data_IF_239893227868
#
_entry.id   IF_239893227868
#
_cell.length_a   1.000
_cell.length_b   1.000
_cell.length_c   1.000
_cell.angle_alpha   90.00
_cell.angle_beta   90.00
_cell.angle_gamma   90.00
#
_symmetry.space_group_name_H-M   'P 1'
#
loop_
_entity.id
_entity.type
_entity.pdbx_description
1 polymer ?
#
# COMPACT_ATOMS: atom_id res chain seq x y z
N UNK A 1 22.58 8.16 -4.07
CA UNK A 1 22.31 6.87 -3.75
C UNK A 1 20.91 6.01 -4.28
N UNK A 2 19.73 6.74 -3.83
CA UNK A 2 18.67 6.29 -4.37
C UNK A 2 17.81 6.45 -5.38
N UNK A 3 18.64 7.73 -6.62
CA UNK A 3 18.07 7.62 -7.83
C UNK A 3 19.11 6.69 -8.52
N UNK A 4 19.89 6.15 -8.33
CA UNK A 4 20.84 5.19 -8.85
C UNK A 4 21.17 3.72 -8.89
N UNK A 5 19.92 3.31 -7.49
CA UNK A 5 20.15 2.27 -6.99
C UNK A 5 19.41 1.07 -7.79
N UNK A 6 19.62 0.20 -8.45
CA UNK A 6 19.25 -0.94 -9.12
C UNK A 6 19.01 -2.09 -8.12
N UNK A 7 17.77 -2.28 -7.51
CA UNK A 7 17.86 -3.77 -6.72
C UNK A 7 17.21 -4.61 -7.67
N UNK A 8 18.34 -6.00 -7.16
CA UNK A 8 18.38 -6.81 -8.21
C UNK A 8 16.62 -7.31 -8.26
N UNK A 9 16.52 -8.51 -9.61
CA UNK A 9 15.12 -9.05 -10.03
C UNK A 9 14.59 -9.48 -8.88
N UNK A 10 14.89 -10.44 -7.95
CA UNK A 10 14.31 -11.42 -7.14
C UNK A 10 13.87 -9.83 -6.01
N UNK A 11 14.35 -8.60 -5.81
CA UNK A 11 13.87 -8.13 -4.57
C UNK A 11 12.85 -7.15 -5.26
N UNK A 12 12.80 -7.22 -6.71
CA UNK A 12 11.63 -6.24 -7.60
C UNK A 12 10.31 -7.24 -7.56
N UNK A 13 10.55 -8.62 -7.60
CA UNK A 13 9.60 -9.63 -8.09
C UNK A 13 9.83 -10.86 -7.06
N UNK A 14 8.90 -11.62 -6.42
CA UNK A 14 9.43 -12.67 -5.74
C UNK A 14 8.12 -13.75 -6.69
N UNK A 15 8.90 -14.79 -7.21
CA UNK A 15 8.17 -15.64 -8.11
C UNK A 15 8.13 -17.07 -6.79
N UNK A 16 6.79 -17.21 -6.75
CA UNK A 16 6.61 -18.51 -5.99
C UNK A 16 6.33 -19.49 -6.10
N UNK A 17 6.44 -20.77 -5.89
CA UNK A 17 6.60 -22.77 -6.17
C UNK A 17 5.59 -22.85 -7.37
N UNK A 18 5.12 -22.41 -7.05
CA UNK A 18 3.10 -22.53 -7.81
C UNK A 18 3.12 -21.83 -9.05
N UNK A 19 4.18 -21.15 -9.23
CA UNK A 19 4.04 -19.98 -10.64
C UNK A 19 3.87 -18.86 -10.00
N UNK A 20 2.77 -18.42 -9.27
CA UNK A 20 2.81 -16.79 -9.09
C UNK A 20 3.81 -15.88 -8.76
N UNK A 21 3.37 -14.81 -8.75
CA UNK A 21 4.81 -13.60 -8.82
C UNK A 21 3.45 -12.41 -7.98
N UNK A 22 4.38 -11.60 -7.16
CA UNK A 22 4.38 -10.48 -6.41
C UNK A 22 5.73 -9.77 -6.52
N UNK A 23 5.08 -8.62 -7.13
CA UNK A 23 5.78 -7.26 -6.80
C UNK A 23 5.62 -6.64 -5.80
N UNK A 24 7.40 -6.52 -5.44
CA UNK A 24 7.11 -5.58 -3.87
C UNK A 24 8.15 -4.31 -4.20
N UNK A 25 8.47 -4.09 -5.50
CA UNK A 25 8.90 -2.70 -5.62
C UNK A 25 7.66 -2.49 -6.86
N UNK A 26 7.16 -1.22 -6.77
CA UNK A 26 6.28 -0.99 -7.78
C UNK A 26 6.70 1.13 -8.53
N UNK A 27 7.57 1.53 -7.63
CA UNK A 27 8.42 2.80 -8.12
C UNK A 27 9.44 2.74 -8.73
N UNK A 28 10.05 3.65 -9.78
CA UNK A 28 11.16 3.77 -9.89
C UNK A 28 11.75 2.46 -10.82
N UNK A 29 10.40 1.52 -11.45
CA UNK A 29 11.02 -0.09 -12.27
C UNK A 29 9.99 -0.07 -12.88
N UNK A 30 9.99 0.07 -14.50
CA UNK A 30 9.80 -0.28 -15.34
C UNK A 30 8.54 -1.24 -15.34
N UNK A 31 7.15 -1.09 -15.66
CA UNK A 31 6.12 -2.29 -15.79
C UNK A 31 6.63 -3.35 -16.74
N UNK A 32 6.42 -4.73 -16.63
CA UNK A 32 6.10 -5.59 -17.62
C UNK A 32 5.25 -5.15 -18.68
N UNK A 33 4.91 -5.70 -19.51
CA UNK A 33 4.45 -5.73 -20.65
C UNK A 33 2.82 -6.49 -20.27
N UNK A 34 2.82 -7.29 -19.88
CA UNK A 34 1.44 -7.91 -19.57
C UNK A 34 0.73 -6.36 -18.10
N UNK A 35 1.73 -5.90 -17.50
CA UNK A 35 1.02 -4.76 -16.19
C UNK A 35 1.25 -3.39 -16.89
N UNK A 36 1.59 -3.54 -17.77
CA UNK A 36 0.91 -2.12 -18.60
C UNK A 36 0.19 -2.21 -19.60
N UNK A 37 -0.71 -2.90 -20.03
CA UNK A 37 -1.80 -3.66 -20.71
C UNK A 37 -2.52 -3.91 -20.16
N UNK A 38 -2.53 -4.28 -19.07
CA UNK A 38 -3.89 -4.29 -18.25
C UNK A 38 -3.66 -2.28 -17.07
N UNK A 39 -2.65 -2.31 -17.01
CA UNK A 39 -3.30 -0.66 -16.62
C UNK A 39 -3.76 0.24 -17.39
N UNK A 40 -3.98 -0.23 -18.75
CA UNK A 40 -3.96 0.69 -20.19
C UNK A 40 -5.51 0.26 -19.86
N UNK A 41 -5.93 -1.17 -20.04
CA UNK A 41 -7.40 -1.95 -19.90
C UNK A 41 -7.90 -1.03 -18.54
N UNK A 42 -7.39 -1.12 -17.44
CA UNK A 42 -8.11 -0.42 -16.29
C UNK A 42 -8.27 1.10 -16.78
N UNK A 43 -7.64 2.06 -17.09
CA UNK A 43 -7.21 3.51 -17.72
C UNK A 43 -8.87 3.68 -18.39
N UNK A 44 -8.84 2.52 -19.55
CA UNK A 44 -9.87 2.52 -20.59
C UNK A 44 -11.48 2.21 -19.77
N UNK A 45 -11.20 1.15 -19.08
CA UNK A 45 -12.63 0.75 -18.24
C UNK A 45 -13.46 1.71 -17.09
N UNK A 46 -12.48 2.24 -16.65
CA UNK A 46 -12.48 3.85 -15.85
C UNK A 46 -12.88 4.67 -16.35
N UNK A 47 -12.33 5.33 -17.36
CA UNK A 47 -13.14 6.76 -18.15
C UNK A 47 -14.33 5.84 -18.98
N UNK A 48 -15.08 4.70 -19.30
CA UNK A 48 -16.13 4.33 -19.96
C UNK A 48 -17.23 4.34 -18.60
N UNK A 49 -16.77 4.04 -17.56
CA UNK A 49 -17.18 3.91 -16.14
C UNK A 49 -17.48 5.43 -15.80
N UNK A 50 -17.05 6.34 -16.68
CA UNK A 50 -16.67 8.04 -15.72
C UNK A 50 -16.13 8.28 -14.21
N UNK A 51 -15.42 7.02 -13.80
CA UNK A 51 -15.05 7.16 -12.09
C UNK A 51 -13.73 8.09 -12.33
N UNK A 52 -13.74 8.68 -11.57
CA UNK A 52 -12.29 9.36 -11.11
C UNK A 52 -12.29 8.88 -9.56
N UNK A 53 -11.04 8.97 -9.52
CA UNK A 53 -9.87 8.77 -8.39
C UNK A 53 -9.14 9.60 -7.87
N UNK A 54 -9.21 9.73 -6.50
CA UNK A 54 -8.09 10.92 -5.39
C UNK A 54 -6.65 10.16 -6.09
N UNK A 55 -5.48 11.24 -6.18
CA UNK A 55 -4.26 10.97 -6.38
C UNK A 55 -3.59 10.11 -5.58
N UNK A 56 -4.51 10.07 -4.43
CA UNK A 56 -3.35 8.39 -3.49
C UNK A 56 -3.70 7.67 -3.92
N UNK A 57 -5.16 7.23 -4.42
CA UNK A 57 -5.28 5.77 -5.38
C UNK A 57 -5.10 5.85 -6.28
N UNK A 58 -4.78 7.07 -7.30
CA UNK A 58 -4.27 6.71 -8.76
C UNK A 58 -3.01 6.48 -8.65
N UNK A 59 -2.45 6.84 -7.65
CA UNK A 59 -0.81 6.34 -7.65
C UNK A 59 -0.25 5.06 -7.34
N UNK A 60 -1.12 3.92 -6.63
CA UNK A 60 -2.01 2.56 -5.97
C UNK A 60 -2.07 1.94 -7.41
N UNK A 61 -2.57 2.35 -8.58
CA UNK A 61 -2.59 1.66 -9.66
C UNK A 61 -1.87 0.32 -10.03
N UNK A 62 -0.33 0.33 -10.39
CA UNK A 62 0.22 -0.52 -10.22
C UNK A 62 -0.42 -1.89 -9.28
N UNK A 63 -0.31 -1.37 -8.44
CA UNK A 63 -0.43 -2.36 -7.04
C UNK A 63 -1.29 -3.23 -6.68
N UNK A 64 -2.82 -2.37 -7.71
CA UNK A 64 -3.98 -3.30 -7.32
C UNK A 64 -4.14 -4.02 -8.97
N UNK A 65 -3.26 -3.70 -9.88
CA UNK A 65 -2.46 -4.41 -11.21
C UNK A 65 -2.34 -5.77 -10.47
N UNK A 66 -1.18 -5.56 -9.43
CA UNK A 66 -0.70 -7.15 -9.54
C UNK A 66 -1.61 -7.63 -8.46
N UNK A 67 -2.43 -7.13 -7.53
CA UNK A 67 -3.09 -7.97 -6.68
C UNK A 67 -4.24 -8.64 -7.20
N UNK A 68 -4.96 -7.93 -8.07
CA UNK A 68 -5.97 -8.71 -8.92
C UNK A 68 -5.19 -9.32 -10.43
N UNK A 69 -3.93 -10.17 -10.39
CA UNK A 69 -3.56 -11.27 -11.08
C UNK A 69 -3.46 -10.29 -12.51
N UNK A 70 -3.30 -9.29 -12.72
CA UNK A 70 -3.54 -8.70 -14.41
C UNK A 70 -4.90 -8.56 -14.53
N UNK A 71 -5.36 -9.02 -13.67
CA UNK A 71 -7.40 -8.18 -14.12
C UNK A 71 -8.24 -7.20 -13.73
N UNK A 72 -7.65 -6.57 -15.28
CA UNK A 72 -8.03 -5.13 -15.00
C UNK A 72 -9.62 -4.51 -13.92
N UNK A 73 -10.60 -5.83 -14.34
CA UNK A 73 -12.03 -5.51 -14.12
C UNK A 73 -11.86 -5.62 -12.41
N UNK A 74 -11.08 -6.49 -12.12
CA UNK A 74 -10.83 -6.68 -10.30
C UNK A 74 -10.41 -5.42 -9.96
N UNK A 75 -8.81 -5.02 -10.68
CA UNK A 75 -8.50 -3.52 -10.40
C UNK A 75 -9.43 -2.95 -10.25
N UNK A 76 -10.03 -2.28 -10.66
CA UNK A 76 -11.23 -1.12 -10.71
C UNK A 76 -12.01 -1.61 -9.98
N UNK A 77 -12.36 -2.78 -9.18
CA UNK A 77 -13.46 -2.78 -8.26
C UNK A 77 -12.52 -2.85 -6.54
N UNK A 78 -11.39 -3.20 -7.08
CA UNK A 78 -10.81 -3.20 -5.70
C UNK A 78 -10.49 -1.19 -5.59
N UNK A 79 -10.04 -0.68 -6.62
CA UNK A 79 -9.98 1.26 -6.47
C UNK A 79 -10.85 1.50 -5.81
N UNK A 80 -12.09 1.28 -6.67
CA UNK A 80 -13.43 1.99 -5.92
C UNK A 80 -13.49 1.63 -4.75
N UNK A 81 -13.59 0.24 -4.18
CA UNK A 81 -13.64 -0.11 -2.79
C UNK A 81 -12.54 0.70 -2.26
N UNK A 82 -11.65 0.75 -2.25
CA UNK A 82 -10.21 1.37 -1.40
C UNK A 82 -10.76 2.89 -1.53
N UNK A 83 -11.09 3.77 -2.83
CA UNK A 83 -11.38 5.24 -2.50
C UNK A 83 -12.47 5.20 -1.63
N UNK A 84 -14.03 4.74 -1.43
CA UNK A 84 -15.23 4.79 -0.64
C UNK A 84 -14.78 4.39 0.58
N UNK A 85 -14.08 3.18 1.24
CA UNK A 85 -13.27 3.48 2.31
C UNK A 85 -12.24 4.24 3.18
N UNK A 86 -11.70 5.19 2.15
CA UNK A 86 -10.96 6.30 2.10
C UNK A 86 -11.97 7.37 2.43
N UNK A 87 -12.85 7.56 1.48
CA UNK A 87 -13.75 8.69 2.03
C UNK A 87 -14.43 8.59 2.90
N UNK A 88 -14.76 7.27 3.54
CA UNK A 88 -15.72 6.95 4.73
C UNK A 88 -14.90 7.46 6.01
N UNK A 89 -13.92 6.40 5.84
CA UNK A 89 -12.92 6.45 6.83
C UNK A 89 -12.51 7.92 7.49
N UNK A 90 -11.75 8.75 6.35
CA UNK A 90 -11.46 10.09 6.25
C UNK A 90 -12.42 10.91 6.76
N UNK A 91 -14.14 10.95 6.45
CA UNK A 91 -14.76 11.88 6.18
C UNK A 91 -14.61 13.16 7.60
N UNK A 92 -14.36 12.76 8.51
CA UNK A 92 -13.95 13.70 9.63
C UNK A 92 -12.73 14.71 9.71
N UNK A 93 -12.50 14.42 8.32
CA UNK A 93 -10.84 15.01 8.06
C UNK A 93 -9.55 14.05 8.36
N UNK A 94 -8.36 14.67 7.69
CA UNK A 94 -6.63 14.13 7.72
C UNK A 94 -6.97 13.67 9.70
N UNK A 95 -6.33 12.80 10.01
CA UNK A 95 -5.22 12.40 10.51
C UNK A 95 -4.04 13.06 11.30
N UNK A 96 -3.91 14.00 11.88
CA UNK A 96 -2.90 15.14 12.17
C UNK A 96 -2.08 14.98 12.89
N UNK A 97 -0.39 15.40 12.82
CA UNK A 97 0.21 14.64 13.80
C UNK A 97 0.25 14.74 15.49
N UNK A 98 -0.67 15.85 15.58
CA UNK A 98 -1.13 15.82 16.94
C UNK A 98 -2.03 15.45 17.61
N UNK A 99 -2.77 14.43 16.60
CA UNK A 99 -3.75 13.05 17.56
C UNK A 99 -3.01 11.78 17.65
N UNK A 100 -1.65 12.04 17.09
CA UNK A 100 -0.70 10.57 17.07
C UNK A 100 0.44 10.29 17.88
N UNK A 101 0.58 11.84 18.24
CA UNK A 101 2.10 12.19 18.86
C UNK A 101 2.47 11.69 20.18
N UNK A 102 1.54 11.20 21.13
CA UNK A 102 1.77 10.28 22.31
C UNK A 102 1.29 9.00 22.05
N UNK A 103 1.23 8.52 21.42
CA UNK A 103 1.15 6.90 20.80
C UNK A 103 2.75 7.01 20.11
N UNK A 104 3.20 7.74 19.28
CA UNK A 104 4.32 7.27 18.47
C UNK A 104 5.31 7.59 19.61
N UNK A 105 5.02 8.04 21.06
CA UNK A 105 6.46 8.49 21.56
C UNK A 105 7.13 7.40 22.34
N UNK A 106 6.17 6.41 22.64
CA UNK A 106 6.26 5.04 23.07
C UNK A 106 7.17 4.20 22.55
N UNK A 107 7.47 4.87 21.24
CA UNK A 107 8.17 3.95 20.59
C UNK A 107 8.29 2.54 20.04
N UNK A 108 6.71 2.03 19.53
CA UNK A 108 6.04 1.03 19.26
C UNK A 108 6.33 0.59 17.95
N UNK A 109 6.15 1.94 16.86
CA UNK A 109 6.65 1.30 15.46
C UNK A 109 7.36 2.93 15.10
N UNK A 110 7.84 2.78 14.39
CA UNK A 110 9.06 3.63 13.73
C UNK A 110 9.47 2.82 12.73
N UNK A 111 9.72 4.25 11.43
CA UNK A 111 10.90 4.01 10.45
C UNK A 111 12.28 4.11 11.11
N UNK A 112 13.21 3.43 11.04
CA UNK A 112 14.56 3.70 11.02
C UNK A 112 15.71 2.87 9.64
N UNK A 113 16.27 3.71 9.13
CA UNK A 113 17.68 3.14 8.22
C UNK A 113 16.20 2.07 6.78
N UNK A 114 16.98 1.98 6.26
CA UNK A 114 16.90 0.84 4.86
C UNK A 114 17.61 -0.25 4.72
N UNK A 115 16.59 -1.35 4.21
CA UNK A 115 17.37 -2.84 3.95
C UNK A 115 18.57 -2.44 2.71
N UNK A 116 18.94 -3.88 2.53
CA UNK A 116 20.15 -3.42 0.78
C UNK A 116 19.49 -3.40 -0.08
N UNK A 117 17.68 -3.28 -0.45
CA UNK A 117 16.95 -3.55 -1.19
C UNK A 117 16.78 -1.73 -1.52
N UNK A 118 17.03 -0.78 -0.48
CA UNK A 118 17.08 0.73 0.22
C UNK A 118 15.04 1.16 0.08
N UNK A 119 14.50 -0.08 0.77
CA UNK A 119 13.06 0.02 1.18
C UNK A 119 13.25 0.13 2.55
N UNK A 120 12.22 1.53 3.24
CA UNK A 120 12.58 1.76 4.28
C UNK A 120 11.95 0.92 5.21
N UNK A 121 12.93 0.60 6.55
CA UNK A 121 12.77 -0.25 7.65
C UNK A 121 11.96 0.05 8.49
N UNK A 122 10.67 -0.72 8.68
CA UNK A 122 9.79 -0.53 9.90
C UNK A 122 10.18 -1.44 10.96
N UNK A 123 10.42 -0.83 12.45
CA UNK A 123 10.49 -1.16 13.65
C UNK A 123 9.44 -1.39 14.56
N UNK A 124 9.11 -2.51 14.92
CA UNK A 124 7.59 -3.04 15.75
C UNK A 124 8.58 -3.56 16.97
N UNK A 125 8.17 -3.08 18.05
CA UNK A 125 8.36 -3.00 19.35
C UNK A 125 7.16 -3.19 20.03
N UNK A 126 6.60 -4.79 20.22
CA UNK A 126 5.58 -4.74 21.36
C UNK A 126 5.26 -5.06 22.36
N UNK A 127 6.46 -4.81 23.07
CA UNK A 127 7.52 -4.97 24.63
C UNK A 127 7.02 -3.54 24.79
N UNK A 128 6.94 -2.33 24.35
CA UNK A 128 6.65 -0.82 24.52
C UNK A 128 5.10 -0.73 24.19
N UNK A 129 4.15 -1.59 23.72
CA UNK A 129 3.03 -1.61 24.06
C UNK A 129 2.44 -1.15 25.65
N UNK A 130 1.89 0.08 25.77
CA UNK A 130 1.41 0.41 27.56
C UNK A 130 0.49 -0.88 27.97
N UNK A 131 0.50 -0.92 29.05
CA UNK A 131 -0.16 -2.07 29.81
C UNK A 131 -1.86 -1.43 29.85
N UNK A 132 -1.83 -0.48 29.91
CA UNK A 132 -3.10 0.29 29.45
C UNK A 132 -4.45 -0.03 28.58
N UNK A 133 -3.78 -0.07 27.13
CA UNK A 133 -4.29 -0.25 26.42
C UNK A 133 -4.76 -1.36 25.93
N UNK A 134 -4.19 -2.65 26.36
CA UNK A 134 -4.60 -4.05 26.78
C UNK A 134 -6.00 -4.16 27.65
N UNK A 135 -6.35 -3.05 29.19
CA UNK A 135 -7.49 -2.54 29.34
C UNK A 135 -8.22 -1.75 29.32
N UNK A 136 -7.87 -0.47 28.23
CA UNK A 136 -9.24 -0.14 27.51
C UNK A 136 -9.81 -0.42 26.55
N UNK A 137 -9.30 -1.69 25.74
CA UNK A 137 -9.90 -2.53 24.45
C UNK A 137 -9.90 -3.43 25.10
N UNK A 138 -10.95 -3.32 25.70
CA UNK A 138 -12.42 -4.50 25.70
C UNK A 138 -13.74 -3.98 24.64
N UNK A 139 -13.43 -2.77 24.17
CA UNK A 139 -14.69 -2.28 23.08
C UNK A 139 -14.19 -2.41 21.28
N UNK A 140 -14.17 -3.65 21.31
CA UNK A 140 -14.55 -3.32 20.00
C UNK A 140 -16.17 -4.41 19.93
N UNK A 141 -17.09 -3.55 20.49
CA UNK A 141 -18.77 -3.81 20.01
C UNK A 141 -18.62 -3.72 18.89
N UNK A 142 -18.28 -4.33 18.01
CA UNK A 142 -19.54 -4.63 16.68
C UNK A 142 -19.83 -6.12 16.66
#
# INVERSE_FOLDING_TARGET
>A
EALCFEPPEGAVLTRFRNGDAERKIYCNRELSAPEAECLQALRQRAAAEGASFFPSVISMAPRFVSRSRNDAGKALSLMQATQRWRAEYFQAGPVRDVDIQEDMRHGIVYFSGRDECMRPAMIIRPRRIPAQWYRDKCVNRF
#
